data_IF_748584211812
#
_entry.id   IF_748584211812
#
_cell.length_a   1.000
_cell.length_b   1.000
_cell.length_c   1.000
_cell.angle_alpha   90.00
_cell.angle_beta   90.00
_cell.angle_gamma   90.00
#
_symmetry.space_group_name_H-M   'P 1'
#
loop_
_entity.id
_entity.type
_entity.pdbx_description
1 polymer ?
#
# COMPACT_ATOMS: atom_id res chain seq x y z
N UNK A 1 47.57 8.01 1.77
CA UNK A 1 46.38 7.99 1.02
C UNK A 1 46.55 7.56 0.04
N UNK A 2 46.75 6.02 0.40
CA UNK A 2 46.73 5.20 -0.95
C UNK A 2 46.20 3.70 -0.49
N UNK A 3 45.05 3.47 0.31
CA UNK A 3 44.71 1.99 0.93
C UNK A 3 43.03 2.29 0.72
N UNK A 4 42.47 2.77 0.57
CA UNK A 4 41.16 2.69 0.48
C UNK A 4 40.38 1.91 -1.41
N UNK A 5 41.42 1.41 -2.02
CA UNK A 5 40.77 1.01 -3.11
C UNK A 5 40.73 -0.40 -3.83
N UNK A 6 41.53 -1.14 -2.96
CA UNK A 6 41.74 -2.58 -2.88
C UNK A 6 40.60 -3.70 -2.66
N UNK A 7 39.53 -2.88 -1.91
CA UNK A 7 38.98 -3.57 -1.28
C UNK A 7 37.25 -3.55 -2.15
N UNK A 8 37.01 -2.95 -2.85
CA UNK A 8 36.16 -3.03 -3.79
C UNK A 8 35.95 -4.05 -5.08
N UNK A 9 37.39 -4.42 -5.57
CA UNK A 9 37.58 -4.96 -6.46
C UNK A 9 37.57 -6.37 -5.83
N UNK A 10 37.82 -7.05 -4.80
CA UNK A 10 37.53 -8.63 -4.58
C UNK A 10 35.72 -8.75 -3.96
N UNK A 11 35.00 -8.01 -3.99
CA UNK A 11 33.91 -8.47 -4.09
C UNK A 11 32.87 -8.57 -5.58
N UNK A 12 33.28 -8.10 -6.58
CA UNK A 12 32.80 -8.22 -8.19
C UNK A 12 33.56 -9.56 -8.45
N UNK A 13 34.67 -10.54 -7.76
CA UNK A 13 35.46 -11.52 -8.46
C UNK A 13 34.18 -12.59 -8.37
N UNK A 14 33.63 -12.77 -7.36
CA UNK A 14 32.41 -13.83 -7.14
C UNK A 14 31.22 -14.28 -7.73
N UNK A 15 30.51 -13.38 -8.01
CA UNK A 15 29.34 -13.61 -9.16
C UNK A 15 29.87 -13.65 -10.44
N UNK A 16 30.65 -13.72 -11.23
CA UNK A 16 31.32 -13.99 -12.79
C UNK A 16 31.49 -15.68 -12.57
N UNK A 17 30.84 -16.71 -11.91
CA UNK A 17 31.18 -17.87 -11.64
C UNK A 17 30.56 -18.23 -11.87
N UNK A 18 28.95 -18.16 -10.73
CA UNK A 18 27.68 -18.57 -11.03
C UNK A 18 26.87 -18.08 -12.16
N UNK A 19 26.80 -17.45 -13.14
CA UNK A 19 26.68 -17.42 -14.43
C UNK A 19 26.54 -18.39 -15.64
N UNK A 20 28.08 -18.98 -15.55
CA UNK A 20 27.89 -19.73 -16.60
C UNK A 20 27.95 -21.29 -16.80
N UNK A 21 26.80 -21.24 -15.28
CA UNK A 21 26.62 -22.77 -15.32
C UNK A 21 25.19 -23.32 -15.34
N UNK A 22 24.76 -22.01 -15.98
CA UNK A 22 23.11 -22.20 -16.30
C UNK A 22 22.59 -22.77 -17.58
N UNK A 23 23.72 -21.87 -18.35
CA UNK A 23 23.15 -21.92 -19.67
C UNK A 23 23.60 -22.92 -20.86
N UNK A 24 24.22 -24.17 -20.26
CA UNK A 24 24.68 -25.47 -20.83
C UNK A 24 23.27 -26.99 -20.74
N UNK A 25 22.11 -26.64 -19.84
CA UNK A 25 21.04 -27.78 -19.73
C UNK A 25 19.92 -27.42 -21.06
N UNK A 26 19.73 -26.51 -21.58
CA UNK A 26 18.80 -25.72 -22.29
C UNK A 26 18.28 -26.28 -23.87
N UNK A 27 19.09 -27.77 -24.07
CA UNK A 27 19.39 -27.98 -25.80
C UNK A 27 19.16 -29.69 -26.03
N UNK A 28 17.57 -30.01 -25.16
CA UNK A 28 17.82 -31.59 -26.02
C UNK A 28 15.87 -31.51 -25.29
N UNK A 29 15.05 -31.73 -26.15
CA UNK A 29 13.78 -31.89 -25.60
C UNK A 29 12.23 -31.15 -26.36
N UNK A 30 12.55 -31.94 -27.84
CA UNK A 30 10.81 -32.39 -28.57
C UNK A 30 9.46 -31.19 -28.13
N UNK A 31 9.34 -30.87 -29.29
CA UNK A 31 7.98 -30.07 -29.36
C UNK A 31 7.04 -31.09 -28.95
N UNK A 32 6.42 -30.49 -28.01
CA UNK A 32 4.98 -31.38 -27.55
C UNK A 32 3.76 -29.79 -27.51
N UNK A 33 3.10 -29.98 -28.79
CA UNK A 33 1.87 -29.12 -29.53
C UNK A 33 0.79 -29.33 -28.52
N UNK A 34 0.54 -28.43 -27.61
CA UNK A 34 -0.83 -28.98 -26.63
C UNK A 34 -1.56 -27.93 -27.35
N UNK A 35 -3.00 -28.62 -27.87
CA UNK A 35 -4.03 -28.12 -28.40
C UNK A 35 -4.79 -27.73 -27.03
N UNK A 36 -5.24 -25.80 -27.35
CA UNK A 36 -5.58 -25.22 -25.84
C UNK A 36 -7.42 -25.75 -26.40
N UNK A 37 -7.82 -26.33 -25.75
CA UNK A 37 -9.52 -26.12 -25.80
C UNK A 37 -10.07 -25.14 -25.48
N UNK A 38 -10.88 -24.55 -27.18
CA UNK A 38 -11.51 -23.67 -27.07
C UNK A 38 -12.78 -23.95 -25.73
N UNK A 39 -13.05 -23.04 -25.44
CA UNK A 39 -14.24 -22.44 -24.23
C UNK A 39 -15.34 -21.94 -25.13
N UNK A 40 -16.14 -22.39 -25.38
CA UNK A 40 -17.14 -21.84 -26.06
C UNK A 40 -18.72 -21.63 -25.21
N UNK A 41 -19.13 -20.73 -24.99
CA UNK A 41 -20.24 -19.85 -24.23
C UNK A 41 -21.10 -21.31 -24.26
N UNK A 42 -21.83 -21.97 -23.01
CA UNK A 42 -23.11 -22.57 -23.17
C UNK A 42 -24.06 -21.97 -23.37
N UNK A 43 -24.55 -23.20 -24.25
CA UNK A 43 -26.02 -23.12 -24.44
C UNK A 43 -27.06 -22.42 -23.76
N UNK A 44 -28.28 -21.35 -24.46
CA UNK A 44 -29.36 -21.27 -23.57
C UNK A 44 -30.45 -22.14 -23.53
N UNK A 45 -30.73 -22.60 -22.12
CA UNK A 45 -32.23 -23.62 -22.21
C UNK A 45 -32.99 -22.71 -21.31
N UNK A 46 -33.86 -22.58 -21.91
CA UNK A 46 -35.17 -21.92 -21.55
C UNK A 46 -36.50 -23.14 -20.87
N UNK A 47 -36.94 -21.65 -20.43
CA UNK A 47 -38.54 -22.25 -19.83
C UNK A 47 -38.40 -22.61 -18.70
N UNK A 48 -39.44 -21.69 -17.45
CA UNK A 48 -40.27 -21.74 -16.51
C UNK A 48 -40.36 -20.56 -16.13
N UNK A 49 -41.49 -20.22 -16.08
CA UNK A 49 -42.74 -19.08 -15.65
C UNK A 49 -42.81 -18.97 -14.06
N UNK A 50 -42.46 -17.80 -13.40
CA UNK A 50 -43.10 -17.75 -12.56
C UNK A 50 -43.43 -16.36 -11.90
N UNK A 51 -44.39 -16.11 -11.67
CA UNK A 51 -44.79 -14.55 -11.40
C UNK A 51 -43.91 -14.19 -10.06
N UNK A 52 -43.01 -12.85 -9.65
CA UNK A 52 -43.43 -12.96 -8.40
C UNK A 52 -42.74 -11.49 -8.73
N UNK A 53 -43.61 -10.73 -8.65
CA UNK A 53 -43.85 -8.84 -8.04
C UNK A 53 -42.91 -8.67 -6.53
N UNK A 54 -41.90 -8.86 -6.87
CA UNK A 54 -40.74 -7.67 -5.65
C UNK A 54 -40.83 -7.23 -6.01
N UNK A 55 -40.99 -6.17 -5.05
CA UNK A 55 -40.79 -5.07 -5.17
C UNK A 55 -39.47 -4.43 -5.46
N UNK A 56 -38.85 -3.31 -6.41
CA UNK A 56 -37.60 -2.84 -6.62
C UNK A 56 -38.09 -1.46 -5.88
N UNK A 57 -37.44 -1.56 -4.17
CA UNK A 57 -37.10 -0.81 -3.42
C UNK A 57 -35.64 0.06 -3.91
N UNK A 58 -35.85 0.93 -5.64
CA UNK A 58 -35.04 1.80 -5.43
C UNK A 58 -34.49 2.59 -4.25
N UNK A 59 -33.33 2.48 -3.41
CA UNK A 59 -33.02 2.69 -3.15
C UNK A 59 -31.96 3.93 -3.21
N UNK A 60 -32.84 5.22 -3.78
CA UNK A 60 -32.11 5.88 -3.64
C UNK A 60 -31.09 6.82 -2.76
N UNK A 61 -29.72 6.43 -3.36
CA UNK A 61 -28.87 7.28 -2.20
C UNK A 61 -28.74 8.10 -2.36
N UNK A 62 -29.96 8.88 -1.73
CA UNK A 62 -29.07 10.35 -1.71
C UNK A 62 -28.18 10.70 -0.75
N UNK A 63 -26.89 10.96 -1.58
CA UNK A 63 -25.67 10.93 -0.91
C UNK A 63 -25.58 11.83 0.06
N UNK A 64 -25.77 11.57 1.39
CA UNK A 64 -25.73 11.96 2.44
C UNK A 64 -24.36 13.13 2.54
N UNK A 65 -24.52 13.84 2.46
CA UNK A 65 -23.30 15.11 2.75
C UNK A 65 -22.56 14.79 3.98
N UNK A 66 -21.54 14.28 3.59
CA UNK A 66 -20.64 13.72 5.02
C UNK A 66 -20.70 15.13 5.57
N UNK A 67 -20.73 15.43 7.31
CA UNK A 67 -20.29 16.33 7.96
C UNK A 67 -18.67 16.57 7.42
N UNK A 68 -18.10 18.20 7.93
CA UNK A 68 -17.48 18.57 7.55
C UNK A 68 -16.19 17.98 8.36
N UNK A 69 -15.09 17.50 8.19
CA UNK A 69 -14.26 17.60 9.41
C UNK A 69 -13.88 18.58 9.73
N UNK A 70 -13.73 18.37 11.47
CA UNK A 70 -13.18 19.75 11.78
C UNK A 70 -12.24 19.59 12.85
N UNK A 71 -10.86 20.76 12.37
CA UNK A 71 -9.58 20.49 12.94
C UNK A 71 -9.33 21.13 13.95
N UNK A 72 -9.46 20.91 15.16
CA UNK A 72 -9.56 21.85 16.10
C UNK A 72 -8.38 21.76 17.16
N UNK A 73 -7.21 20.19 16.98
CA UNK A 73 -6.07 20.59 17.65
C UNK A 73 -4.99 20.80 17.35
N UNK A 74 -4.10 21.66 18.12
CA UNK A 74 -2.83 21.99 18.23
C UNK A 74 -1.83 20.62 17.37
N UNK A 75 -2.08 19.96 17.62
CA UNK A 75 -1.53 18.48 17.11
C UNK A 75 -1.33 18.12 15.48
N UNK A 76 -0.20 17.52 14.95
CA UNK A 76 0.01 17.52 13.36
C UNK A 76 -1.35 16.38 13.00
N UNK A 77 -1.51 16.08 11.88
CA UNK A 77 -2.89 15.72 11.64
C UNK A 77 -2.69 14.67 10.69
N UNK A 78 -3.00 13.60 10.36
CA UNK A 78 -3.26 12.81 8.57
C UNK A 78 -4.49 12.58 8.62
N UNK A 79 -5.14 13.07 7.60
CA UNK A 79 -6.50 13.25 7.37
C UNK A 79 -6.50 12.38 5.93
N UNK A 80 -7.51 11.45 5.51
CA UNK A 80 -7.57 11.01 4.90
C UNK A 80 -9.28 11.37 3.91
N UNK A 81 -9.00 11.59 2.75
CA UNK A 81 -10.30 12.24 2.18
C UNK A 81 -10.39 11.25 1.10
N UNK A 82 -12.09 11.31 0.58
CA UNK A 82 -12.68 10.99 -0.55
C UNK A 82 -12.79 12.08 -1.71
N UNK A 83 -12.43 12.19 -2.96
CA UNK A 83 -13.23 13.18 -3.73
C UNK A 83 -14.50 13.44 -3.82
N UNK A 84 -14.95 14.99 -3.38
CA UNK A 84 -15.90 15.43 -3.42
C UNK A 84 -16.06 15.71 -1.75
N UNK A 85 -15.37 14.99 -0.43
CA UNK A 85 -15.52 15.31 0.56
C UNK A 85 -15.32 16.85 0.97
N UNK A 86 -15.53 17.50 1.96
CA UNK A 86 -15.34 18.99 2.70
C UNK A 86 -14.21 18.69 3.75
N UNK A 87 -13.34 19.60 3.67
CA UNK A 87 -12.52 20.19 4.71
C UNK A 87 -12.96 21.09 5.44
N UNK A 88 -13.00 20.87 6.74
CA UNK A 88 -13.28 22.35 7.18
C UNK A 88 -11.82 22.77 8.13
N UNK A 89 -10.98 24.04 7.75
CA UNK A 89 -9.86 24.39 8.22
C UNK A 89 -10.27 25.18 9.21
N UNK A 90 -11.39 25.76 9.73
CA UNK A 90 -11.64 26.85 10.02
C UNK A 90 -11.03 26.55 12.44
N UNK A 91 -10.48 27.78 12.71
CA UNK A 91 -10.21 29.44 12.25
C UNK A 91 -8.56 29.12 11.62
N UNK A 92 -8.88 29.74 10.70
CA UNK A 92 -7.05 30.72 9.99
C UNK A 92 -6.82 30.49 8.99
N UNK A 93 -5.68 30.97 8.64
CA UNK A 93 -5.22 31.07 7.34
C UNK A 93 -4.99 29.95 6.86
N UNK A 94 -4.88 29.44 5.58
CA UNK A 94 -4.44 27.95 5.00
C UNK A 94 -3.24 28.53 4.17
N UNK A 95 -2.32 27.90 3.87
CA UNK A 95 -1.34 27.86 2.89
C UNK A 95 -1.10 26.28 2.55
N UNK A 96 -0.55 26.09 1.05
CA UNK A 96 -0.76 24.47 0.10
C UNK A 96 0.84 25.04 0.70
N UNK A 97 1.95 23.74 0.51
CA UNK A 97 2.78 23.37 0.38
C UNK A 97 2.27 22.07 -0.34
N UNK A 98 2.79 21.90 -1.99
CA UNK A 98 2.35 21.04 -2.83
C UNK A 98 1.27 21.57 -3.42
N UNK A 99 0.54 20.48 -4.00
CA UNK A 99 -0.30 20.69 -5.08
C UNK A 99 -1.66 21.61 -5.03
N UNK A 100 -1.98 22.82 -4.60
CA UNK A 100 -3.11 23.34 -4.44
C UNK A 100 -4.45 22.94 -5.60
N UNK A 101 -4.34 22.12 -6.81
CA UNK A 101 -5.09 21.32 -7.41
C UNK A 101 -6.17 20.35 -6.33
N UNK A 102 -5.44 19.94 -5.52
CA UNK A 102 -6.41 19.01 -4.85
C UNK A 102 -7.64 19.54 -4.21
N UNK A 103 -7.61 20.56 -3.85
CA UNK A 103 -8.21 21.25 -3.24
C UNK A 103 -9.32 22.39 -3.57
N UNK A 104 -10.53 22.46 -3.92
CA UNK A 104 -10.92 23.38 -4.14
C UNK A 104 -11.24 24.66 -2.75
N UNK A 105 -11.08 26.08 -3.38
CA UNK A 105 -11.52 26.61 -1.72
C UNK A 105 -13.59 26.97 -2.14
N UNK A 106 -14.21 26.78 -1.38
CA UNK A 106 -15.70 26.75 -1.00
C UNK A 106 -15.63 28.34 -0.53
N UNK A 107 -15.84 29.60 -1.17
CA UNK A 107 -16.26 30.58 -1.17
C UNK A 107 -15.04 31.55 -0.38
N UNK A 108 -16.17 32.41 0.92
CA UNK A 108 -14.64 33.10 1.22
C UNK A 108 -14.29 32.20 2.99
N UNK A 109 -14.62 31.30 2.88
CA UNK A 109 -14.65 30.26 4.47
C UNK A 109 -13.21 29.04 4.31
N UNK A 110 -13.13 28.86 5.33
CA UNK A 110 -11.60 28.10 5.36
C UNK A 110 -11.76 26.24 4.64
N UNK A 111 -13.41 26.27 3.94
CA UNK A 111 -13.85 25.43 3.66
C UNK A 111 -13.31 24.92 2.31
N UNK A 112 -13.11 23.48 1.94
CA UNK A 112 -12.18 23.02 1.16
C UNK A 112 -13.00 21.87 0.52
N UNK A 113 -13.27 21.49 -0.75
CA UNK A 113 -13.49 20.07 -1.25
C UNK A 113 -12.43 19.66 -2.12
N UNK A 114 -12.53 18.10 -1.68
CA UNK A 114 -11.52 17.78 -2.18
C UNK A 114 -11.80 17.12 -3.69
N UNK A 115 -10.77 17.46 -4.40
CA UNK A 115 -11.08 17.45 -6.02
C UNK A 115 -10.59 16.18 -7.04
N UNK A 116 -9.29 15.91 -6.71
CA UNK A 116 -8.35 15.03 -6.98
C UNK A 116 -7.70 14.28 -6.00
N UNK A 117 -7.52 13.52 -6.83
CA UNK A 117 -6.56 11.99 -5.80
C UNK A 117 -5.01 12.51 -5.64
N UNK A 118 -4.42 12.06 -4.38
CA UNK A 118 -2.94 12.65 -4.29
C UNK A 118 -2.74 13.38 -2.77
N UNK A 119 -1.22 13.49 -2.59
CA UNK A 119 -1.01 13.62 -1.23
C UNK A 119 -1.01 15.68 -1.08
N UNK A 120 -1.02 16.03 -0.07
CA UNK A 120 -0.77 17.48 0.04
C UNK A 120 -0.68 17.47 1.19
N UNK A 121 0.36 18.89 1.94
CA UNK A 121 0.56 19.33 3.55
C UNK A 121 0.17 20.89 3.25
N UNK A 122 -0.75 20.60 4.34
CA UNK A 122 -1.87 22.40 4.12
C UNK A 122 -0.89 22.94 5.60
N UNK A 123 -0.46 23.92 5.78
CA UNK A 123 0.00 24.61 6.89
C UNK A 123 -1.46 25.83 7.37
N UNK A 124 -1.63 25.60 8.76
CA UNK A 124 -3.24 26.28 8.89
C UNK A 124 -2.95 26.94 10.48
N UNK A 125 -2.95 27.75 10.41
CA UNK A 125 -3.11 28.93 11.00
C UNK A 125 -1.83 29.77 11.18
N UNK A 126 -1.23 30.47 12.34
CA UNK A 126 -0.15 31.54 12.29
C UNK A 126 0.95 31.33 13.39
N UNK A 127 2.05 32.18 13.57
CA UNK A 127 2.56 32.15 14.69
C UNK A 127 2.74 30.89 15.27
N UNK A 128 2.71 30.85 16.51
CA UNK A 128 2.61 29.70 17.61
C UNK A 128 1.61 28.79 17.11
N UNK A 129 0.34 29.37 16.91
CA UNK A 129 -0.75 28.35 16.45
C UNK A 129 -0.67 27.29 15.13
N UNK A 130 0.24 27.69 14.18
CA UNK A 130 1.06 26.97 13.23
C UNK A 130 0.97 24.94 13.66
N UNK A 131 -0.08 24.78 12.87
CA UNK A 131 -0.18 23.65 12.49
C UNK A 131 0.13 22.73 11.31
N UNK A 132 0.62 21.87 10.85
CA UNK A 132 0.76 20.74 10.08
C UNK A 132 -0.61 19.83 9.80
N UNK A 133 -0.84 19.90 8.54
CA UNK A 133 -2.19 19.14 8.13
C UNK A 133 -1.84 18.25 6.63
N UNK A 134 -1.67 16.59 7.02
CA UNK A 134 -1.06 15.91 6.17
C UNK A 134 -2.07 15.27 5.93
N UNK A 135 -2.89 15.59 4.10
CA UNK A 135 -3.75 15.45 3.46
C UNK A 135 -3.37 14.11 2.20
N UNK A 136 -4.12 13.20 2.52
CA UNK A 136 -4.35 11.91 1.36
C UNK A 136 -5.65 12.07 0.60
N UNK A 137 -5.85 12.69 -0.17
CA UNK A 137 -6.68 12.15 -1.35
C UNK A 137 -6.96 11.41 -1.72
N UNK A 138 -8.07 10.60 -1.83
CA UNK A 138 -7.72 9.03 -2.70
C UNK A 138 -8.23 9.41 -3.81
N UNK A 139 -8.19 8.79 -5.20
CA UNK A 139 -7.79 9.29 -6.63
C UNK A 139 -9.52 8.42 -6.67
N UNK A 140 -10.04 7.69 -6.28
CA UNK A 140 -11.21 6.89 -6.31
C UNK A 140 -11.49 6.90 -4.73
N UNK A 141 -13.59 6.42 -4.67
CA UNK A 141 -14.07 6.08 -3.23
C UNK A 141 -13.72 5.07 -2.77
N UNK A 142 -13.14 5.08 -1.46
CA UNK A 142 -12.55 4.01 -0.91
C UNK A 142 -12.59 3.88 0.37
N UNK A 143 -12.33 2.60 0.75
CA UNK A 143 -13.07 2.39 2.64
C UNK A 143 -11.13 2.30 3.01
N UNK A 144 -10.73 2.50 4.24
CA UNK A 144 -9.39 2.49 4.23
C UNK A 144 -9.18 2.39 5.64
N UNK A 145 -8.24 1.27 6.46
CA UNK A 145 -7.79 1.83 8.19
C UNK A 145 -6.86 2.80 8.36
N UNK A 146 -7.32 3.67 8.79
CA UNK A 146 -6.61 5.10 9.17
C UNK A 146 -6.39 5.04 10.49
N UNK A 147 -5.06 5.62 10.63
CA UNK A 147 -4.49 6.37 12.22
C UNK A 147 -4.59 8.06 12.07
N UNK A 148 -5.44 8.56 12.22
CA UNK A 148 -5.17 9.78 12.00
C UNK A 148 -4.37 11.15 12.90
N UNK A 149 -3.92 10.31 13.95
CA UNK A 149 -2.94 10.91 14.67
C UNK A 149 -1.60 10.34 14.52
N UNK A 150 -0.97 9.64 13.74
CA UNK A 150 0.05 8.96 13.60
C UNK A 150 0.33 8.78 12.04
N UNK A 151 1.56 9.19 11.49
CA UNK A 151 1.64 8.49 10.16
C UNK A 151 2.74 7.33 10.45
N UNK A 152 1.82 6.24 9.82
CA UNK A 152 2.82 4.86 10.39
C UNK A 152 2.95 4.29 9.34
N UNK A 153 3.30 4.67 8.13
CA UNK A 153 4.03 4.28 6.95
C UNK A 153 5.57 3.89 7.45
N UNK A 154 6.10 2.93 7.31
CA UNK A 154 7.66 2.66 6.77
C UNK A 154 8.06 2.04 5.47
N UNK A 155 9.24 2.57 4.93
CA UNK A 155 10.09 2.21 4.13
C UNK A 155 11.15 1.04 4.28
N UNK A 156 11.83 0.74 3.65
CA UNK A 156 12.19 -0.48 3.64
C UNK A 156 13.67 -0.08 3.21
N UNK A 157 14.03 1.21 2.99
CA UNK A 157 15.32 2.24 2.94
C UNK A 157 15.91 2.32 3.66
N UNK A 158 17.14 2.52 3.61
CA UNK A 158 18.50 2.50 4.89
C UNK A 158 18.51 1.57 5.79
N UNK A 159 17.88 0.51 5.43
CA UNK A 159 18.01 -0.93 6.31
C UNK A 159 18.43 -2.00 5.79
N UNK A 160 19.10 -1.93 4.79
CA UNK A 160 19.83 -2.76 3.98
C UNK A 160 18.05 -3.92 2.85
N UNK A 161 18.99 -4.99 2.12
CA UNK A 161 18.17 -5.91 1.24
C UNK A 161 16.95 -6.16 1.92
N UNK A 162 16.14 -6.57 1.31
CA UNK A 162 15.10 -8.13 1.78
C UNK A 162 13.97 -7.18 3.34
N UNK A 163 14.19 -6.17 3.69
CA UNK A 163 13.48 -5.76 4.75
C UNK A 163 12.05 -4.90 4.88
N UNK A 164 11.47 -5.78 3.50
CA UNK A 164 9.85 -5.35 3.28
C UNK A 164 9.00 -6.17 4.43
N UNK A 165 9.34 -7.42 5.05
CA UNK A 165 8.71 -8.21 6.02
C UNK A 165 8.71 -7.45 7.52
N UNK A 166 10.18 -7.11 8.01
CA UNK A 166 10.59 -6.01 9.08
C UNK A 166 9.65 -4.88 8.99
N UNK A 167 9.89 -3.61 7.83
CA UNK A 167 8.67 -2.76 7.43
C UNK A 167 7.57 -3.14 7.86
N UNK A 168 6.86 -3.99 7.70
CA UNK A 168 5.34 -4.31 7.78
C UNK A 168 5.34 -4.63 9.25
N UNK A 169 5.85 -5.41 9.76
CA UNK A 169 6.07 -5.15 11.31
C UNK A 169 6.11 -4.33 11.71
N UNK A 170 6.92 -3.40 11.61
CA UNK A 170 6.98 -1.92 12.37
C UNK A 170 5.86 -1.18 12.28
N UNK A 171 5.44 -0.64 10.75
CA UNK A 171 4.03 -0.50 10.42
C UNK A 171 2.86 -0.90 11.80
N UNK A 172 2.87 -2.36 11.43
CA UNK A 172 1.90 -3.00 12.22
C UNK A 172 1.78 -2.36 13.55
N UNK A 173 3.21 -2.65 14.41
CA UNK A 173 3.42 -2.30 15.98
C UNK A 173 3.02 -0.72 16.40
N UNK A 174 3.24 0.37 15.12
CA UNK A 174 2.90 1.25 15.19
C UNK A 174 1.47 1.77 15.16
N UNK A 175 0.88 1.02 14.16
CA UNK A 175 -0.61 1.31 14.17
C UNK A 175 -1.42 0.68 15.41
N UNK A 176 -0.82 -0.82 15.44
CA UNK A 176 -2.09 -1.02 16.43
C UNK A 176 -1.53 -0.82 18.06
N UNK A 177 -0.32 -0.38 18.11
CA UNK A 177 0.23 0.16 19.65
C UNK A 177 0.93 1.30 19.98
N UNK A 178 1.03 2.22 18.70
CA UNK A 178 1.59 3.70 18.73
C UNK A 178 2.86 3.56 19.14
N UNK A 179 3.96 2.25 18.93
CA UNK A 179 5.28 1.91 19.23
C UNK A 179 6.09 2.47 17.78
N UNK A 180 6.92 2.92 17.79
CA UNK A 180 7.32 3.65 16.68
C UNK A 180 8.85 2.52 17.30
N UNK A 181 8.89 1.40 16.77
CA UNK A 181 9.89 0.41 16.44
C UNK A 181 10.83 0.68 15.58
N UNK A 182 12.00 0.92 14.98
CA UNK A 182 12.40 1.02 13.81
C UNK A 182 12.99 0.13 13.12
N UNK A 183 12.85 -0.03 11.78
CA UNK A 183 12.99 -1.32 10.51
C UNK A 183 14.26 -2.05 10.90
N UNK A 184 15.28 -1.46 11.55
CA UNK A 184 16.56 -2.22 11.54
C UNK A 184 16.41 -3.24 12.88
N UNK A 185 15.71 -2.09 14.10
CA UNK A 185 15.50 -2.92 15.32
C UNK A 185 14.74 -4.28 15.06
N UNK A 186 13.56 -4.14 14.38
CA UNK A 186 13.03 -5.70 13.51
C UNK A 186 14.13 -6.66 13.77
N UNK A 187 14.50 -6.31 12.22
CA UNK A 187 15.56 -6.85 11.72
C UNK A 187 16.07 -7.79 12.59
N UNK A 188 17.08 -6.92 13.61
CA UNK A 188 18.29 -7.54 14.09
C UNK A 188 17.36 -8.36 14.94
N UNK A 189 16.27 -8.51 15.63
CA UNK A 189 15.10 -9.06 16.38
C UNK A 189 14.92 -10.42 15.34
N UNK A 190 14.32 -10.52 14.11
CA UNK A 190 14.37 -11.43 13.45
C UNK A 190 15.63 -11.98 12.95
N UNK A 191 16.76 -11.24 12.78
CA UNK A 191 18.03 -11.58 12.46
C UNK A 191 17.95 -12.16 11.24
N UNK A 192 18.96 -12.92 10.36
CA UNK A 192 19.25 -13.18 8.69
C UNK A 192 19.34 -14.96 8.85
N UNK A 193 17.92 -15.55 8.72
CA UNK A 193 18.35 -17.02 8.71
C UNK A 193 18.96 -17.40 7.77
N UNK A 194 18.34 -16.56 6.41
CA UNK A 194 18.67 -16.65 4.74
C UNK A 194 19.87 -15.96 4.53
N UNK A 195 21.24 -16.45 3.01
CA UNK A 195 22.41 -15.63 2.92
C UNK A 195 21.53 -14.06 2.32
N UNK A 196 20.34 -14.46 2.19
CA UNK A 196 19.50 -13.15 1.24
C UNK A 196 18.41 -12.36 2.03
N UNK A 197 18.45 -12.57 3.26
CA UNK A 197 17.97 -12.20 4.30
C UNK A 197 16.53 -12.14 3.91
N UNK A 198 16.31 -13.29 3.63
CA UNK A 198 14.46 -13.32 3.42
C UNK A 198 13.83 -13.49 4.57
N UNK A 199 12.79 -13.45 5.07
CA UNK A 199 11.98 -13.12 5.93
C UNK A 199 10.92 -14.23 6.13
N UNK A 200 10.42 -15.30 6.43
CA UNK A 200 9.57 -16.42 6.88
C UNK A 200 8.19 -15.27 7.26
N UNK A 201 7.13 -15.87 6.80
CA UNK A 201 5.59 -15.78 7.66
C UNK A 201 5.54 -16.03 9.28
N UNK A 202 6.35 -17.00 9.42
CA UNK A 202 7.30 -17.64 10.89
C UNK A 202 7.61 -16.20 11.79
N UNK A 203 8.91 -16.08 11.15
CA UNK A 203 9.46 -14.83 11.37
C UNK A 203 8.88 -13.27 11.99
N UNK A 204 7.51 -13.21 11.12
CA UNK A 204 7.02 -12.09 11.37
C UNK A 204 6.09 -12.14 12.33
N UNK A 205 4.92 -13.48 12.63
CA UNK A 205 4.39 -14.02 13.54
C UNK A 205 5.11 -13.56 15.14
N UNK A 206 6.34 -14.13 15.20
CA UNK A 206 6.89 -14.04 16.26
C UNK A 206 7.20 -12.87 16.33
N UNK A 207 7.81 -11.63 15.79
CA UNK A 207 7.94 -10.28 15.87
C UNK A 207 6.73 -10.31 16.55
N UNK A 208 5.81 -10.38 15.62
CA UNK A 208 4.18 -9.36 16.07
C UNK A 208 4.08 -10.06 17.75
N UNK A 209 3.86 -10.86 18.08
CA UNK A 209 3.91 -11.40 19.23
C UNK A 209 4.89 -11.13 20.11
N UNK A 210 6.14 -10.31 20.10
CA UNK A 210 6.84 -10.35 20.82
C UNK A 210 6.83 -8.74 21.21
N UNK A 211 6.08 -8.02 20.24
CA UNK A 211 5.61 -6.61 20.60
C UNK A 211 4.26 -6.75 21.18
N UNK A 212 3.37 -7.81 21.13
CA UNK A 212 2.12 -7.73 22.08
C UNK A 212 0.99 -7.28 20.96
N UNK A 213 0.93 -7.56 19.43
CA UNK A 213 0.49 -6.92 18.49
C UNK A 213 -0.78 -8.18 17.91
N UNK A 214 -1.67 -8.14 17.95
CA UNK A 214 -2.81 -9.02 17.92
C UNK A 214 -2.88 -9.45 16.55
N UNK A 215 -2.79 -10.73 16.06
CA UNK A 215 -3.13 -11.14 14.24
C UNK A 215 -3.76 -12.47 14.39
N UNK A 216 -4.28 -12.81 13.71
CA UNK A 216 -4.74 -14.25 13.70
C UNK A 216 -4.00 -14.32 11.60
N UNK A 217 -4.20 -15.89 11.55
CA UNK A 217 -3.67 -16.33 10.05
C UNK A 217 -4.81 -16.41 9.68
N UNK A 218 -5.17 -16.29 8.13
CA UNK A 218 -6.15 -16.07 6.96
C UNK A 218 -5.96 -16.93 6.04
N UNK A 219 -6.42 -17.99 5.36
CA UNK A 219 -6.71 -18.04 3.98
C UNK A 219 -7.42 -17.37 3.52
N UNK A 220 -7.18 -16.91 2.32
CA UNK A 220 -7.80 -16.13 0.65
C UNK A 220 -7.94 -17.44 0.03
N UNK A 221 -9.42 -17.44 -0.40
CA UNK A 221 -9.88 -17.90 -1.16
C UNK A 221 -10.42 -17.19 -2.69
N UNK A 222 -10.77 -15.96 -2.55
CA UNK A 222 -11.10 -14.47 -3.46
C UNK A 222 -10.43 -13.29 -2.69
N UNK A 223 -10.48 -12.10 -3.60
CA UNK A 223 -10.73 -10.54 -3.72
C UNK A 223 -11.71 -10.87 -2.46
N UNK A 224 -12.72 -11.48 -2.31
CA UNK A 224 -13.49 -10.63 -1.30
C UNK A 224 -13.45 -11.36 -0.27
N UNK A 225 -12.47 -12.15 0.25
CA UNK A 225 -12.02 -12.55 1.74
C UNK A 225 -11.14 -11.31 2.35
N UNK A 226 -10.38 -10.89 1.56
CA UNK A 226 -8.98 -9.62 1.66
C UNK A 226 -10.16 -8.29 2.07
N UNK A 227 -10.99 -8.13 1.62
CA UNK A 227 -12.17 -7.02 1.15
C UNK A 227 -12.87 -7.02 2.69
N UNK A 228 -13.20 -8.32 3.30
CA UNK A 228 -13.91 -8.90 4.65
C UNK A 228 -13.52 -8.33 5.79
N UNK A 229 -11.36 -8.65 5.57
CA UNK A 229 -10.44 -8.48 6.46
C UNK A 229 -10.16 -7.24 6.92
N UNK A 230 -10.44 -6.35 5.86
CA UNK A 230 -10.17 -4.85 5.97
C UNK A 230 -11.80 -3.70 6.28
N UNK A 231 -12.62 -4.71 6.06
CA UNK A 231 -14.27 -4.21 6.87
C UNK A 231 -14.53 -3.99 7.70
N UNK A 232 -13.39 -5.17 8.62
CA UNK A 232 -13.33 -5.42 9.79
C UNK A 232 -12.30 -4.20 10.64
N UNK A 233 -12.07 -3.38 9.96
CA UNK A 233 -10.83 -2.42 10.38
C UNK A 233 -9.51 -2.98 10.34
N UNK A 234 -9.42 -4.51 9.96
CA UNK A 234 -8.10 -5.06 10.52
C UNK A 234 -7.32 -4.85 8.89
N UNK A 235 -5.63 -5.20 9.38
CA UNK A 235 -4.39 -4.61 8.12
C UNK A 235 -4.80 -6.31 7.87
N UNK A 236 -4.12 -6.16 6.34
CA UNK A 236 -3.35 -7.79 6.20
C UNK A 236 -1.96 -7.56 5.59
N UNK A 237 -1.16 -8.26 5.80
CA UNK A 237 -0.02 -8.59 5.41
C UNK A 237 0.45 -9.60 4.90
N UNK A 238 0.48 -9.17 3.42
CA UNK A 238 0.44 -10.11 2.30
C UNK A 238 2.10 -10.01 1.60
N UNK A 239 2.29 -11.59 1.02
CA UNK A 239 3.45 -11.88 0.07
C UNK A 239 3.32 -12.23 -1.31
N UNK A 240 3.91 -11.31 -2.16
CA UNK A 240 3.22 -11.27 -3.71
C UNK A 240 4.55 -11.60 -4.53
N UNK A 241 4.49 -11.66 -5.81
CA UNK A 241 5.42 -11.86 -6.62
C UNK A 241 5.46 -10.11 -7.47
N UNK A 242 6.00 -9.18 -6.86
CA UNK A 242 5.70 -7.88 -7.49
C UNK A 242 5.29 -7.60 -9.03
N UNK A 243 5.76 -8.59 -9.99
CA UNK A 243 6.06 -8.54 -11.30
C UNK A 243 4.59 -8.59 -11.91
N UNK A 244 3.68 -9.36 -11.08
CA UNK A 244 2.13 -9.57 -11.17
C UNK A 244 1.28 -7.86 -11.02
N UNK A 245 2.03 -7.21 -10.76
CA UNK A 245 1.30 -5.80 -10.45
C UNK A 245 2.06 -5.47 -11.74
N UNK A 246 0.83 -4.48 -12.18
CA UNK A 246 0.71 -3.74 -13.27
C UNK A 246 1.85 -2.39 -12.79
N UNK A 247 3.10 -2.27 -13.47
CA UNK A 247 3.83 -0.94 -13.18
C UNK A 247 2.78 0.50 -14.01
N UNK A 248 3.21 1.11 -12.52
CA UNK A 248 2.45 2.15 -12.94
C UNK A 248 2.53 3.33 -14.63
N UNK A 249 1.03 3.90 -15.03
CA UNK A 249 1.84 4.47 -16.23
C UNK A 249 1.88 5.81 -16.14
N UNK A 250 3.20 6.60 -16.87
CA UNK A 250 3.67 7.84 -16.64
C UNK A 250 4.35 7.69 -15.43
N UNK A 251 4.23 9.28 -14.52
CA UNK A 251 4.60 9.90 -13.77
C UNK A 251 4.05 9.28 -11.99
N UNK A 252 5.35 8.23 -11.26
CA UNK A 252 4.57 8.17 -10.38
C UNK A 252 4.08 8.67 -9.19
N UNK A 253 4.95 10.04 -8.95
CA UNK A 253 4.76 11.10 -8.17
C UNK A 253 3.02 11.60 -8.61
N UNK A 254 2.73 11.37 -9.66
CA UNK A 254 1.46 12.14 -9.64
C UNK A 254 -0.32 10.76 -9.95
N UNK A 255 0.58 9.62 -10.32
CA UNK A 255 -0.08 8.80 -10.73
C UNK A 255 0.20 7.57 -9.13
N UNK A 256 -1.32 7.24 -8.12
CA UNK A 256 -1.22 6.54 -7.38
C UNK A 256 -1.38 4.58 -7.74
N UNK A 257 -1.77 4.27 -8.95
CA UNK A 257 -2.28 3.30 -9.19
C UNK A 257 -0.68 2.37 -10.01
N UNK A 258 -0.91 1.23 -9.35
CA UNK A 258 0.01 -0.03 -10.41
C UNK A 258 1.52 0.30 -9.42
N UNK A 259 2.88 -0.69 -9.31
CA UNK A 259 3.73 -0.15 -8.55
C UNK A 259 4.97 0.48 -9.32
N UNK A 260 5.62 1.11 -8.41
CA UNK A 260 6.72 2.23 -8.98
C UNK A 260 8.01 1.81 -9.39
N UNK A 261 8.29 0.59 -9.14
CA UNK A 261 9.59 0.05 -9.48
C UNK A 261 9.61 -0.99 -10.63
N UNK A 262 10.94 -1.54 -11.01
CA UNK A 262 10.97 -2.44 -12.25
C UNK A 262 11.08 -3.34 -11.87
N UNK A 263 11.74 -3.78 -10.57
CA UNK A 263 12.36 -5.19 -10.13
C UNK A 263 10.67 -6.06 -9.91
N UNK A 264 11.31 -7.48 -10.31
CA UNK A 264 10.22 -8.71 -10.08
C UNK A 264 10.49 -9.63 -9.28
N UNK A 265 10.44 -9.15 -7.80
CA UNK A 265 10.76 -9.85 -6.89
C UNK A 265 9.41 -10.67 -5.85
N UNK A 266 9.98 -11.52 -4.85
CA UNK A 266 9.17 -11.62 -3.82
C UNK A 266 8.90 -10.84 -2.90
N UNK A 267 7.95 -10.26 -2.62
CA UNK A 267 8.09 -9.09 -1.54
C UNK A 267 6.71 -8.96 -0.72
N UNK A 268 6.54 -8.48 0.43
CA UNK A 268 5.62 -8.15 1.37
C UNK A 268 5.25 -7.03 1.26
N UNK A 269 4.06 -6.67 1.14
CA UNK A 269 3.06 -5.56 1.05
C UNK A 269 1.75 -5.46 2.15
N UNK A 270 1.77 -4.26 2.70
CA UNK A 270 0.60 -4.19 3.29
C UNK A 270 -0.58 -3.32 3.12
N UNK A 271 -1.55 -4.81 3.00
CA UNK A 271 -3.15 -3.88 2.26
C UNK A 271 -3.84 -3.22 3.37
N UNK A 272 -4.67 -1.85 3.51
CA UNK A 272 -5.01 -1.17 4.73
C UNK A 272 -6.31 -0.83 4.12
N UNK A 273 -6.90 -0.79 2.99
CA UNK A 273 -8.06 -0.60 1.97
C UNK A 273 -8.78 -0.95 0.77
N UNK A 274 -9.63 -0.45 0.22
CA UNK A 274 -10.10 -0.92 -0.83
C UNK A 274 -11.11 0.18 -1.55
N UNK A 275 -11.12 0.35 -2.18
CA UNK A 275 -12.02 0.90 -3.42
C UNK A 275 -13.22 0.22 -3.34
N UNK A 276 -14.41 1.08 -3.35
CA UNK A 276 -16.07 0.30 -3.13
C UNK A 276 -16.31 0.06 -4.81
N UNK A 277 -15.78 0.69 -5.56
CA UNK A 277 -16.47 0.55 -6.90
C UNK A 277 -15.60 0.37 -8.31
N UNK A 278 -14.75 -0.09 -7.73
CA UNK A 278 -12.96 0.18 -8.70
C UNK A 278 -12.03 -1.07 -9.04
N UNK A 279 -12.59 -2.35 -8.01
CA UNK A 279 -11.77 -3.64 -7.67
C UNK A 279 -10.30 -3.39 -7.54
N UNK A 280 -10.13 -2.22 -6.43
CA UNK A 280 -8.84 -2.09 -6.13
C UNK A 280 -8.22 -2.22 -4.66
N UNK A 281 -7.21 -2.31 -4.32
CA UNK A 281 -6.70 -2.25 -2.90
C UNK A 281 -6.26 -1.54 -2.74
N UNK A 282 -6.02 -0.63 -1.66
CA UNK A 282 -4.56 0.33 -1.04
C UNK A 282 -3.62 0.09 -0.24
N UNK A 283 -2.48 0.16 -0.64
CA UNK A 283 -1.84 -0.69 -0.19
C UNK A 283 -0.44 0.39 1.04
N UNK A 284 0.16 0.06 1.53
CA UNK A 284 1.88 0.32 2.23
C UNK A 284 2.43 -0.64 1.12
N UNK A 285 3.30 0.10 0.39
CA UNK A 285 4.83 -0.48 -0.57
C UNK A 285 5.65 -0.17 0.24
N UNK A 286 6.50 -0.78 1.55
CA UNK A 286 7.82 -0.31 1.35
C UNK A 286 8.67 -0.55 0.64
N UNK A 287 8.84 -0.59 -0.47
CA UNK A 287 10.12 -0.83 -1.84
C UNK A 287 10.59 0.37 -1.40
N UNK A 288 11.75 0.63 -1.36
CA UNK A 288 12.70 1.93 -1.82
C UNK A 288 12.62 1.98 -3.74
N UNK A 289 12.56 3.35 -4.00
CA UNK A 289 12.64 3.67 -5.71
C UNK A 289 14.04 3.38 -6.05
N UNK A 290 14.91 3.88 -4.78
CA UNK A 290 16.25 4.46 -5.10
C UNK A 290 16.96 4.03 -3.48
N UNK A 291 17.86 3.01 -3.89
CA UNK A 291 18.35 2.61 -2.74
C UNK A 291 19.76 3.00 -1.82
N UNK A 292 19.87 4.41 -2.98
CA UNK A 292 21.11 5.50 -2.03
C UNK A 292 20.38 6.84 -1.72
N UNK A 293 19.26 6.92 -2.29
CA UNK A 293 18.88 8.72 -1.92
C UNK A 293 17.47 8.17 -1.31
N UNK A 294 16.30 7.00 -1.88
CA UNK A 294 15.06 7.22 -1.45
C UNK A 294 14.55 8.60 -1.47
N UNK A 295 14.54 9.03 -2.64
CA UNK A 295 14.14 10.51 -2.78
C UNK A 295 13.02 10.79 -4.26
N UNK A 296 12.27 9.58 -4.24
CA UNK A 296 11.19 9.53 -4.66
C UNK A 296 10.20 10.01 -4.16
N UNK A 297 9.34 11.21 -4.02
CA UNK A 297 8.04 11.70 -3.22
C UNK A 297 6.99 11.63 -4.25
N UNK A 298 5.94 11.66 -3.66
CA UNK A 298 4.77 12.51 -4.57
C UNK A 298 4.82 13.59 -4.31
N UNK A 299 4.33 14.43 -5.58
CA UNK A 299 4.40 15.60 -5.83
C UNK A 299 3.81 16.53 -4.52
N UNK A 300 3.91 16.36 -3.13
CA UNK A 300 4.19 16.95 -1.73
C UNK A 300 5.49 17.07 -1.58
N UNK A 301 5.99 16.62 -2.45
CA UNK A 301 7.25 16.43 -1.90
C UNK A 301 8.42 16.01 -0.46
N UNK A 302 6.96 15.24 0.36
CA UNK A 302 7.29 14.87 1.71
C UNK A 302 6.71 13.09 1.59
N UNK A 303 5.58 12.86 0.87
CA UNK A 303 5.19 11.98 1.58
C UNK A 303 5.91 10.77 0.33
N UNK A 304 6.37 9.68 0.82
CA UNK A 304 7.34 8.50 0.36
C UNK A 304 6.25 7.61 -0.54
N UNK A 305 6.71 7.33 -2.09
CA UNK A 305 5.77 7.30 -3.52
C UNK A 305 5.07 5.78 -2.92
N UNK A 306 5.36 4.98 -1.74
CA UNK A 306 5.25 4.00 -1.77
C UNK A 306 4.30 4.06 -0.80
N UNK A 307 3.41 4.65 -0.26
CA UNK A 307 2.44 4.97 0.87
C UNK A 307 0.95 5.31 -0.31
N UNK A 308 0.01 4.74 0.52
CA UNK A 308 -1.24 4.39 -0.11
C UNK A 308 -1.24 4.84 -1.68
N UNK A 309 -0.29 3.00 -2.33
CA UNK A 309 -0.82 2.67 -3.66
C UNK A 309 -2.21 2.30 -3.75
N UNK A 310 -2.19 2.19 -5.26
CA UNK A 310 -3.63 1.28 -5.15
C UNK A 310 -3.00 0.38 -6.43
N UNK A 311 -3.80 -1.22 -5.79
CA UNK A 311 -3.06 -2.11 -6.89
C UNK A 311 -4.46 -2.57 -7.37
N UNK A 312 -4.48 -3.40 -8.47
CA UNK A 312 -6.09 -4.03 -8.82
C UNK A 312 -5.92 -5.33 -8.38
N UNK A 313 -6.89 -5.06 -7.80
CA UNK A 313 -7.35 -6.42 -7.14
C UNK A 313 -7.42 -7.33 -7.32
N UNK A 314 -7.91 -7.82 -9.09
CA UNK A 314 -7.21 -9.47 -9.59
C UNK A 314 -5.93 -9.27 -9.59
N UNK A 315 -5.29 -8.02 -10.12
CA UNK A 315 -3.50 -8.23 -10.12
C UNK A 315 -2.62 -8.78 -8.68
N UNK A 316 -3.40 -7.73 -7.51
CA UNK A 316 -2.79 -8.28 -6.44
C UNK A 316 -3.20 -9.90 -5.78
N UNK A 317 -4.61 -10.53 -6.43
CA UNK A 317 -4.70 -11.84 -5.76
C UNK A 317 -4.15 -12.77 -6.96
N UNK A 318 -3.90 -12.49 -7.73
CA UNK A 318 -2.94 -13.04 -8.76
C UNK A 318 -1.69 -13.11 -8.22
N UNK A 319 -1.02 -12.00 -8.02
CA UNK A 319 0.61 -11.88 -7.45
C UNK A 319 0.44 -12.52 -6.35
N UNK A 320 -0.23 -12.97 -5.41
CA UNK A 320 0.35 -13.74 -3.99
C UNK A 320 1.09 -14.99 -3.90
N UNK A 321 1.78 -14.82 -3.90
CA UNK A 321 2.97 -16.48 -3.51
C UNK A 321 2.32 -17.38 -2.79
N UNK A 322 1.45 -17.00 -1.62
CA UNK A 322 0.63 -17.76 -0.82
C UNK A 322 -0.86 -17.06 -0.65
N UNK A 323 -1.66 -18.35 -0.65
CA UNK A 323 -2.90 -17.46 -0.25
C UNK A 323 -3.18 -17.27 1.50
N UNK A 324 -1.98 -17.60 2.02
CA UNK A 324 -2.27 -17.47 3.46
C UNK A 324 -1.77 -16.00 3.81
N UNK A 325 -2.09 -15.42 4.75
CA UNK A 325 -2.00 -13.81 5.41
C UNK A 325 -1.80 -13.73 6.65
N UNK A 326 -1.13 -12.77 7.03
CA UNK A 326 -1.30 -12.41 8.50
C UNK A 326 -2.20 -10.91 8.90
N UNK A 327 -3.65 -11.52 9.34
CA UNK A 327 -4.21 -10.42 9.72
C UNK A 327 -3.91 -9.60 11.05
N UNK A 328 -3.73 -8.50 11.14
CA UNK A 328 -3.83 -7.68 12.11
C UNK A 328 -4.60 -7.01 12.48
N UNK A 329 -4.63 -7.05 14.00
CA UNK A 329 -6.16 -6.30 14.47
C UNK A 329 -5.23 -5.33 15.77
N UNK A 330 -6.56 -4.54 15.65
CA UNK A 330 -6.09 -2.98 17.12
C UNK A 330 -6.80 -3.63 17.99
N UNK A 331 -6.56 -4.11 19.21
CA UNK A 331 -7.41 -4.58 20.83
C UNK A 331 -7.51 -3.05 20.65
#
# INVERSE_FOLDING_TARGET
MKASLVSIFRYFRGRRSQILFISAIALIGTSVFLVAPSWGPPASAATGGGDASVLEKRHSHTAATRPPISTSSTSQKFITLNAGDVLDLSPGPVSFGGHPELLSRIGSSWKFRAESGGHAVLSVGSGAALRRVFLFVTPMPSRQVTRNDLDWYRTQFGTGIANCGPALVSMSILWARGQDIPVQEIRSEIGYPYDDGATSFDDLRESLERHRVAYRTSVLSGPQDLVNVLAHGHLALVLIQSGGIAKVSGDPSRNLVGRYYDDDLGHYVLVKGYSLDQGYFVVYDPYPVDWESNSLRYSDAISPIGKNRYYPAGQLFGALKTKMILEVTSD
#
